data_IF_140962702019
#
_entry.id   IF_140962702019
#
_cell.length_a   1.000
_cell.length_b   1.000
_cell.length_c   1.000
_cell.angle_alpha   90.00
_cell.angle_beta   90.00
_cell.angle_gamma   90.00
#
_symmetry.space_group_name_H-M   'P 1'
#
loop_
_entity.id
_entity.type
_entity.pdbx_description
1 polymer ?
#
# COMPACT_ATOMS: atom_id res chain seq x y z
N UNK A 1 15.85 -10.43 -9.81
CA UNK A 1 15.98 -11.68 -10.23
C UNK A 1 16.41 -12.57 -11.16
N UNK A 2 16.85 -12.14 -12.29
CA UNK A 2 17.59 -13.02 -13.20
C UNK A 2 18.94 -13.11 -12.23
N UNK A 3 19.47 -12.18 -12.38
CA UNK A 3 20.89 -12.28 -11.89
C UNK A 3 21.18 -13.28 -10.37
N UNK A 4 20.47 -12.80 -9.34
CA UNK A 4 20.41 -13.85 -8.35
C UNK A 4 20.20 -15.26 -8.42
N UNK A 5 18.84 -15.28 -9.29
CA UNK A 5 18.63 -16.92 -9.54
C UNK A 5 19.90 -17.44 -10.50
N UNK A 6 20.38 -17.15 -11.75
CA UNK A 6 21.84 -17.57 -12.14
C UNK A 6 23.08 -17.60 -11.44
N UNK A 7 23.08 -16.95 -10.65
CA UNK A 7 24.59 -17.08 -9.86
C UNK A 7 24.52 -17.35 -8.46
N UNK A 8 22.90 -17.06 -7.55
CA UNK A 8 22.69 -17.59 -6.31
C UNK A 8 23.70 -16.81 -5.28
N UNK A 9 24.49 -15.59 -6.17
CA UNK A 9 24.92 -14.34 -4.99
C UNK A 9 24.18 -13.23 -4.49
N UNK A 10 24.31 -12.79 -2.64
CA UNK A 10 23.10 -12.43 -2.21
C UNK A 10 23.61 -11.32 -2.59
N UNK A 11 24.71 -10.67 -3.27
CA UNK A 11 24.54 -9.35 -3.85
C UNK A 11 23.37 -8.51 -4.55
N UNK A 12 23.13 -9.61 -5.28
CA UNK A 12 21.83 -9.17 -6.48
C UNK A 12 20.40 -9.12 -5.68
N UNK A 13 20.28 -9.73 -4.32
CA UNK A 13 19.36 -10.27 -3.36
C UNK A 13 19.12 -8.91 -2.87
N UNK A 14 20.38 -8.34 -2.10
CA UNK A 14 19.65 -7.20 -1.39
C UNK A 14 19.27 -5.69 -1.49
N UNK A 15 19.62 -5.45 -3.14
CA UNK A 15 18.75 -4.34 -3.57
C UNK A 15 17.40 -4.75 -3.77
N UNK A 16 17.21 -5.68 -4.52
CA UNK A 16 15.13 -6.72 -4.19
C UNK A 16 14.97 -6.70 -2.98
N UNK A 17 15.46 -6.80 -1.86
CA UNK A 17 14.90 -7.07 -0.62
C UNK A 17 14.82 -5.07 0.22
N UNK A 18 15.87 -4.61 -0.24
CA UNK A 18 15.64 -3.17 0.22
C UNK A 18 14.25 -2.73 -0.23
N UNK A 19 13.90 -2.76 -1.90
CA UNK A 19 13.02 -1.87 -2.73
C UNK A 19 11.48 -2.81 -2.30
N UNK A 20 11.00 -3.91 -2.36
CA UNK A 20 10.60 -4.68 -1.65
C UNK A 20 10.08 -4.40 -0.32
N UNK A 21 11.16 -4.01 0.56
CA UNK A 21 10.61 -3.82 2.01
C UNK A 21 10.20 -1.89 1.74
N UNK A 22 10.33 -1.47 1.24
CA UNK A 22 9.93 0.14 0.74
C UNK A 22 8.84 0.15 0.10
N UNK A 23 8.74 -0.52 -0.85
CA UNK A 23 7.11 -1.30 -1.38
C UNK A 23 6.16 -1.29 -0.75
N UNK A 24 6.77 -2.17 0.34
CA UNK A 24 5.50 -2.88 1.72
C UNK A 24 5.16 -1.86 2.50
N UNK A 25 6.14 -0.74 2.97
CA UNK A 25 5.91 -0.05 3.95
C UNK A 25 5.73 1.21 3.82
N UNK A 26 6.16 1.90 2.76
CA UNK A 26 5.81 3.19 2.82
C UNK A 26 4.86 3.65 2.25
N UNK A 27 4.53 4.98 1.62
CA UNK A 27 3.14 5.47 1.61
C UNK A 27 2.65 5.05 0.10
N UNK A 28 3.44 4.15 -0.27
CA UNK A 28 2.81 4.41 -1.92
C UNK A 28 2.08 3.25 -1.81
N UNK A 29 2.26 1.94 -0.67
CA UNK A 29 1.19 1.14 -0.39
C UNK A 29 0.67 1.09 0.82
N UNK A 30 -1.19 0.78 -0.35
CA UNK A 30 -2.44 1.23 0.49
C UNK A 30 -2.26 0.28 1.93
N UNK A 31 -2.13 0.52 3.08
CA UNK A 31 -1.94 -0.65 4.27
C UNK A 31 -3.55 -0.67 4.64
N UNK A 32 -4.62 0.16 4.14
CA UNK A 32 -5.94 -0.56 4.69
C UNK A 32 -6.33 -1.42 3.85
N UNK A 33 -6.26 -0.96 2.41
CA UNK A 33 -7.21 -1.95 1.84
C UNK A 33 -6.54 -2.85 0.08
N UNK A 34 -5.36 -2.54 0.67
CA UNK A 34 -4.16 -2.97 -0.37
C UNK A 34 -3.76 -2.49 -1.61
N UNK A 35 -3.15 -2.89 -2.11
CA UNK A 35 -2.42 -2.29 -3.55
C UNK A 35 -1.17 -1.09 -3.71
N UNK A 36 -0.58 -0.98 -4.52
CA UNK A 36 0.12 0.18 -4.76
C UNK A 36 -0.54 1.39 -5.47
N UNK A 37 -0.06 2.22 -5.22
CA UNK A 37 -0.09 3.90 -6.02
C UNK A 37 0.50 3.14 -7.25
N UNK A 38 0.74 4.46 -8.41
CA UNK A 38 1.48 4.35 -9.71
C UNK A 38 2.54 4.73 -9.39
N UNK A 39 3.41 5.77 -8.70
CA UNK A 39 4.53 6.31 -8.15
C UNK A 39 4.67 7.29 -7.05
N UNK A 40 5.66 7.37 -6.49
CA UNK A 40 5.82 8.62 -5.29
C UNK A 40 6.11 10.07 -6.55
N UNK A 41 5.67 10.42 -5.90
CA UNK A 41 6.41 12.44 -5.54
C UNK A 41 7.84 12.70 -5.20
N UNK A 42 7.87 12.25 -4.39
CA UNK A 42 8.94 12.24 -3.21
C UNK A 42 10.10 10.95 -3.41
N UNK A 43 11.08 11.97 -3.07
CA UNK A 43 12.46 10.86 -2.75
C UNK A 43 12.44 9.11 -2.17
N UNK A 44 11.68 9.74 -0.91
CA UNK A 44 11.57 8.68 0.25
C UNK A 44 10.36 7.73 0.37
N UNK A 45 9.42 7.75 -1.12
CA UNK A 45 8.63 7.06 -1.04
C UNK A 45 7.26 7.28 -0.08
N UNK A 46 7.36 8.46 -0.07
CA UNK A 46 6.12 8.94 1.22
C UNK A 46 4.77 9.43 0.48
N UNK A 47 5.02 10.37 -0.48
CA UNK A 47 3.71 10.77 -1.09
C UNK A 47 3.54 9.98 -2.48
N UNK A 48 2.96 9.43 -2.23
CA UNK A 48 2.14 8.99 -3.74
C UNK A 48 1.54 10.14 -4.53
N UNK A 49 1.09 9.58 -5.84
CA UNK A 49 0.96 10.09 -6.94
C UNK A 49 -1.14 8.71 -6.90
N UNK A 50 -1.90 9.15 -6.18
CA UNK A 50 -2.87 8.00 -5.43
C UNK A 50 -3.68 7.26 -6.39
N UNK A 51 -3.11 7.24 -7.76
CA UNK A 51 -3.88 6.39 -9.16
C UNK A 51 -3.51 4.99 -8.75
N UNK A 52 -4.15 4.12 -9.10
CA UNK A 52 -4.03 2.80 -8.91
C UNK A 52 -4.26 2.23 -9.89
N UNK A 53 -2.74 1.59 -10.72
CA UNK A 53 -3.05 1.33 -12.21
C UNK A 53 -3.01 -0.76 -11.76
N UNK A 54 -3.90 -1.10 -12.77
CA UNK A 54 -3.85 -2.78 -12.85
C UNK A 54 -2.40 -3.14 -12.94
N UNK A 55 -2.13 -2.80 -14.09
CA UNK A 55 -0.48 -3.65 -14.51
C UNK A 55 0.36 -2.82 -13.11
N UNK A 56 0.44 -1.98 -12.89
CA UNK A 56 1.48 -1.55 -11.75
C UNK A 56 1.32 -3.02 -10.17
N UNK A 57 -0.25 -2.94 -10.01
CA UNK A 57 -0.86 -4.26 -8.74
C UNK A 57 -0.27 -5.21 -9.45
N UNK A 58 -0.55 -5.77 -11.03
CA UNK A 58 -0.17 -7.03 -11.16
C UNK A 58 1.15 -7.10 -11.61
N UNK A 59 1.64 -6.48 -11.64
CA UNK A 59 3.36 -6.48 -11.90
C UNK A 59 3.62 -6.58 -10.32
N UNK A 60 3.49 -5.87 -9.24
CA UNK A 60 3.55 -5.86 -7.75
C UNK A 60 3.28 -7.67 -7.16
N UNK A 61 1.88 -7.87 -7.71
CA UNK A 61 2.23 -9.28 -7.21
C UNK A 61 2.62 -10.20 -7.63
N UNK A 62 3.41 -10.44 -9.06
CA UNK A 62 4.04 -10.98 -9.54
C UNK A 62 5.90 -10.94 -8.87
N UNK A 63 6.12 -9.57 -8.71
CA UNK A 63 7.25 -9.38 -8.08
C UNK A 63 7.82 -10.65 -6.54
N UNK A 64 6.11 -9.93 -5.53
CA UNK A 64 5.99 -10.33 -4.21
C UNK A 64 6.02 -12.08 -4.34
N UNK A 65 5.51 -12.52 -4.91
CA UNK A 65 4.99 -13.60 -5.59
C UNK A 65 6.45 -14.67 -5.61
N UNK A 66 7.44 -13.94 -6.86
CA UNK A 66 8.51 -14.64 -6.73
C UNK A 66 9.55 -14.32 -5.28
N UNK A 67 9.36 -13.03 -5.00
CA UNK A 67 10.14 -13.35 -3.38
C UNK A 67 9.58 -13.68 -2.25
N UNK A 68 8.15 -14.49 -2.17
CA UNK A 68 7.86 -15.12 -1.26
C UNK A 68 8.39 -16.45 -1.42
N UNK A 69 9.15 -16.77 -2.88
CA UNK A 69 9.63 -18.58 -2.97
C UNK A 69 11.41 -18.58 -2.38
N UNK A 70 11.73 -16.66 -2.19
CA UNK A 70 13.07 -16.69 -1.58
C UNK A 70 13.30 -16.78 -0.08
N UNK A 71 12.04 -15.76 0.24
CA UNK A 71 11.95 -15.62 1.96
C UNK A 71 10.75 -15.74 2.10
N UNK A 72 10.37 -16.64 2.59
CA UNK A 72 8.87 -17.33 2.76
C UNK A 72 8.49 -16.30 4.25
N UNK A 73 8.71 -14.92 4.59
CA UNK A 73 8.25 -14.19 5.55
C UNK A 73 6.99 -13.91 5.81
N UNK A 74 6.05 -14.33 6.55
CA UNK A 74 4.59 -14.08 6.45
C UNK A 74 4.21 -12.06 6.48
N UNK A 75 5.40 -11.64 6.43
CA UNK A 75 4.71 -10.22 6.21
C UNK A 75 4.05 -9.94 4.74
N UNK A 76 5.45 -10.41 3.69
CA UNK A 76 5.32 -10.35 2.38
C UNK A 76 4.23 -11.29 1.89
N UNK A 77 4.22 -12.49 1.85
CA UNK A 77 2.55 -13.15 2.12
C UNK A 77 1.27 -12.52 2.41
N UNK A 78 1.49 -11.70 3.30
CA UNK A 78 0.33 -10.95 3.77
C UNK A 78 -0.29 -9.86 3.03
N UNK A 79 0.62 -8.98 2.37
CA UNK A 79 1.19 -7.83 1.28
C UNK A 79 0.58 -8.61 0.07
N UNK A 80 1.07 -9.64 -0.30
CA UNK A 80 0.75 -10.57 -1.58
C UNK A 80 -1.42 -10.77 -1.05
N UNK A 81 -1.73 -11.75 -0.19
CA UNK A 81 -2.75 -11.55 -0.57
C UNK A 81 -4.15 -10.19 -0.38
N UNK A 82 -2.87 -9.29 0.41
CA UNK A 82 -4.12 -8.19 0.57
C UNK A 82 -3.86 -7.67 -0.97
N UNK A 83 -2.75 -7.26 -1.84
CA UNK A 83 -3.09 -6.99 -2.47
C UNK A 83 -3.62 -8.16 -4.04
N UNK A 84 -3.88 -9.18 -4.00
CA UNK A 84 -4.66 -9.41 -4.50
C UNK A 84 -6.16 -9.58 -4.47
N UNK A 85 -6.37 -9.37 -2.98
CA UNK A 85 -8.02 -9.65 -2.69
C UNK A 85 -8.48 -8.13 -3.07
N UNK A 86 -7.66 -7.00 -3.00
CA UNK A 86 -7.98 -5.89 -3.30
C UNK A 86 -8.23 -5.20 -5.01
N UNK A 87 -7.26 -6.03 -5.63
CA UNK A 87 -7.81 -6.71 -7.05
C UNK A 87 -9.23 -6.74 -7.43
N UNK A 88 -9.41 -7.92 -6.62
CA UNK A 88 -10.35 -8.60 -6.73
C UNK A 88 -11.89 -8.13 -6.10
N UNK A 89 -11.86 -7.21 -5.37
CA UNK A 89 -12.73 -6.59 -4.61
C UNK A 89 -13.09 -5.09 -5.30
N UNK A 90 -12.25 -4.69 -5.95
CA UNK A 90 -12.06 -3.03 -6.45
C UNK A 90 -12.04 -2.96 -8.25
N UNK A 91 -11.11 -4.13 -8.98
CA UNK A 91 -11.21 -3.86 -10.27
C UNK A 91 -11.98 -5.12 -10.71
N UNK A 92 -12.49 -6.20 -10.14
CA UNK A 92 -13.62 -7.17 -10.72
C UNK A 92 -14.53 -6.77 -11.10
N UNK A 93 -15.07 -6.36 -12.19
CA UNK A 93 -16.84 -6.20 -12.62
C UNK A 93 -17.37 -7.62 -12.03
N UNK A 94 -19.07 -7.13 -12.17
CA UNK A 94 -19.77 -8.45 -11.83
C UNK A 94 -19.79 -9.12 -13.66
N UNK A 95 -19.27 -8.70 -14.51
CA UNK A 95 -19.22 -9.31 -15.58
C UNK A 95 -18.25 -10.37 -15.86
N UNK A 96 -17.20 -10.16 -14.87
CA UNK A 96 -15.27 -10.68 -15.02
C UNK A 96 -14.97 -9.85 -15.31
N UNK A 97 -14.72 -8.89 -16.37
CA UNK A 97 -13.77 -7.93 -16.47
C UNK A 97 -13.19 -6.94 -15.21
N UNK A 98 -11.34 -7.03 -15.74
CA UNK A 98 -10.96 -6.48 -14.75
C UNK A 98 -10.75 -4.58 -15.25
N UNK A 99 -11.02 -3.91 -14.42
CA UNK A 99 -11.38 -1.87 -14.48
C UNK A 99 -9.42 -1.59 -15.26
N UNK A 100 -9.08 -1.00 -15.70
CA UNK A 100 -7.83 -0.88 -15.77
C UNK A 100 -7.28 0.53 -14.55
N UNK A 101 -7.67 0.88 -14.01
CA UNK A 101 -7.15 2.46 -13.01
C UNK A 101 -8.63 2.30 -12.45
N UNK A 102 -7.75 3.21 -11.07
CA UNK A 102 -8.69 3.46 -9.66
C UNK A 102 -8.20 5.00 -10.10
N UNK A 103 -8.90 6.18 -10.10
CA UNK A 103 -8.36 7.78 -10.35
C UNK A 103 -7.45 7.92 -8.97
N UNK A 104 -6.87 8.63 -8.98
CA UNK A 104 -6.17 9.67 -7.52
C UNK A 104 -7.32 10.66 -7.05
N UNK A 105 -8.35 10.90 -7.72
CA UNK A 105 -9.12 12.04 -7.09
C UNK A 105 -10.41 10.66 -6.34
N UNK A 106 -10.79 11.93 -5.66
CA UNK A 106 -12.14 11.65 -5.01
C UNK A 106 -12.79 13.00 -4.39
N UNK A 107 -14.03 13.35 -4.86
CA UNK A 107 -14.78 14.12 -5.24
C UNK A 107 -13.98 15.59 -5.34
N UNK A 108 -12.96 15.16 -6.34
CA UNK A 108 -12.27 16.76 -6.72
C UNK A 108 -10.97 17.33 -6.00
N UNK A 109 -10.81 15.73 -5.16
CA UNK A 109 -9.67 16.27 -4.25
C UNK A 109 -8.70 15.34 -4.44
N UNK A 110 -7.11 15.06 -4.52
CA UNK A 110 -6.28 13.96 -4.66
C UNK A 110 -6.02 13.94 -3.55
N UNK A 111 -6.41 12.32 -3.52
CA UNK A 111 -5.76 11.47 -2.28
C UNK A 111 -6.74 11.48 -1.58
N UNK A 112 -8.05 12.17 -1.22
CA UNK A 112 -9.29 12.64 -0.18
C UNK A 112 -9.24 11.07 0.55
N UNK A 113 -9.89 10.06 -0.64
CA UNK A 113 -10.03 8.91 -0.27
C UNK A 113 -9.18 8.24 0.94
N UNK A 114 -7.89 8.04 0.64
CA UNK A 114 -6.43 7.41 0.90
C UNK A 114 -5.82 8.29 2.73
N UNK A 115 -5.93 9.49 2.68
CA UNK A 115 -5.08 9.85 3.59
C UNK A 115 -6.14 10.08 5.27
N UNK A 116 -5.61 10.85 5.86
CA UNK A 116 -6.58 10.70 7.34
C UNK A 116 -6.13 12.29 7.98
N UNK A 117 -7.08 12.78 9.00
CA UNK A 117 -6.71 14.11 9.44
C UNK A 117 -5.77 13.05 10.69
N UNK A 118 -5.27 13.85 11.68
CA UNK A 118 -5.07 13.70 13.04
C UNK A 118 -5.91 13.36 13.85
N UNK A 119 -7.03 14.36 14.02
CA UNK A 119 -8.18 14.34 14.61
C UNK A 119 -9.22 13.00 14.30
N UNK A 120 -9.04 12.92 12.94
CA UNK A 120 -9.51 10.93 12.58
C UNK A 120 -9.43 10.12 13.60
N UNK A 121 -7.83 9.98 13.70
CA UNK A 121 -7.40 8.88 14.17
C UNK A 121 -6.60 8.68 15.70
N UNK A 122 -6.45 9.75 15.94
CA UNK A 122 -5.27 10.12 17.33
C UNK A 122 -6.04 8.97 18.38
N UNK A 123 -7.38 8.90 18.59
CA UNK A 123 -7.94 8.06 19.55
C UNK A 123 -7.86 6.44 19.48
N UNK A 124 -7.46 6.56 18.30
CA UNK A 124 -7.54 4.71 18.01
C UNK A 124 -5.95 4.61 18.88
N UNK A 125 -6.48 3.87 19.77
CA UNK A 125 -5.31 3.02 20.84
C UNK A 125 -4.60 2.44 20.06
N UNK A 126 -3.18 2.46 20.67
CA UNK A 126 -1.52 2.05 20.16
C UNK A 126 -1.61 2.52 18.44
N UNK A 127 -2.34 2.97 17.65
CA UNK A 127 -1.93 3.13 16.15
C UNK A 127 -0.24 3.89 16.32
N UNK A 128 0.27 4.45 16.75
CA UNK A 128 1.08 4.85 17.08
C UNK A 128 2.48 3.72 17.06
N UNK A 129 2.06 2.64 17.82
CA UNK A 129 3.26 1.29 17.50
C UNK A 129 3.34 1.00 15.96
N UNK A 130 2.23 1.24 14.72
CA UNK A 130 2.01 0.48 13.71
C UNK A 130 2.04 1.48 12.65
N UNK A 131 2.28 2.64 12.96
CA UNK A 131 2.04 4.02 11.77
C UNK A 131 2.86 4.92 12.41
N UNK A 132 3.52 6.05 11.42
CA UNK A 132 4.19 7.37 11.66
C UNK A 132 2.69 8.41 11.59
N UNK A 133 2.66 9.06 12.62
CA UNK A 133 1.20 9.52 13.27
C UNK A 133 1.97 10.63 14.44
N UNK A 134 1.45 11.98 13.04
CA UNK A 134 1.92 13.10 13.64
C UNK A 134 0.95 14.41 13.49
N UNK A 135 0.91 15.09 14.59
CA UNK A 135 -0.07 16.25 14.51
C UNK A 135 -0.30 17.01 13.49
N UNK A 136 0.79 17.27 12.92
CA UNK A 136 1.25 18.19 11.92
C UNK A 136 1.15 17.58 10.47
N UNK A 137 0.72 16.10 10.41
CA UNK A 137 0.73 15.46 8.67
C UNK A 137 1.92 15.18 8.38
N UNK A 138 1.98 14.35 7.67
CA UNK A 138 3.07 14.51 6.57
C UNK A 138 3.12 14.94 4.92
N UNK A 139 2.05 14.90 4.69
CA UNK A 139 1.47 15.76 3.75
C UNK A 139 0.20 16.97 3.57
N UNK A 140 0.21 18.20 3.51
CA UNK A 140 -0.56 18.86 3.28
C UNK A 140 -1.13 18.93 4.55
N UNK A 141 -1.00 19.04 5.55
CA UNK A 141 -1.07 18.57 6.68
C UNK A 141 -2.10 17.26 7.36
N UNK A 142 -2.16 16.54 6.21
CA UNK A 142 -2.69 15.32 6.11
C UNK A 142 -1.76 14.30 6.58
N UNK A 143 -2.24 12.89 7.13
CA UNK A 143 -1.37 12.05 7.23
C UNK A 143 -1.49 10.73 5.74
N UNK A 144 -0.41 10.58 5.53
CA UNK A 144 -0.38 9.42 4.45
C UNK A 144 0.49 8.20 5.39
N UNK A 145 -0.41 7.26 5.71
CA UNK A 145 0.44 6.01 6.67
C UNK A 145 1.69 5.27 5.87
N UNK A 146 2.42 5.61 7.24
CA UNK A 146 4.05 4.68 6.71
C UNK A 146 3.65 4.14 7.84
N UNK A 147 4.51 2.41 7.22
CA UNK A 147 3.77 1.53 8.35
C UNK A 147 5.50 1.37 8.93
N UNK A 148 5.17 1.04 10.41
CA UNK A 148 6.43 0.79 11.48
C UNK A 148 6.55 -0.78 11.24
N UNK A 149 5.60 -1.07 11.51
CA UNK A 149 5.30 -2.37 12.11
C UNK A 149 4.10 -2.95 11.30
N UNK A 150 3.93 -4.15 11.14
CA UNK A 150 2.65 -4.84 10.26
C UNK A 150 0.99 -4.82 11.71
N UNK A 151 0.15 -3.93 11.10
CA UNK A 151 -0.77 -3.67 12.04
C UNK A 151 -1.59 -4.80 12.24
N UNK A 152 -2.66 -5.10 13.60
CA UNK A 152 -3.51 -6.11 13.86
C UNK A 152 -4.62 -5.87 12.84
N UNK A 153 -5.52 -6.32 12.71
CA UNK A 153 -6.48 -6.48 12.18
C UNK A 153 -7.74 -5.16 12.68
N UNK A 154 -7.63 -5.21 14.03
CA UNK A 154 -8.64 -3.76 14.61
C UNK A 154 -8.18 -2.62 14.15
N UNK A 155 -6.95 -2.20 14.48
CA UNK A 155 -6.16 -1.03 13.78
C UNK A 155 -7.16 -0.94 12.20
N UNK A 156 -6.56 -2.35 11.20
CA UNK A 156 -7.36 -2.38 10.16
C UNK A 156 -8.84 -1.53 10.07
N UNK A 157 -9.70 -2.23 10.68
CA UNK A 157 -10.86 -2.53 10.72
C UNK A 157 -11.20 -1.08 11.29
N UNK A 158 -10.62 -0.38 11.99
CA UNK A 158 -10.89 0.73 12.52
C UNK A 158 -10.93 2.35 11.43
N UNK A 159 -9.64 2.10 10.87
CA UNK A 159 -8.87 2.98 9.73
C UNK A 159 -10.44 2.85 8.76
N UNK A 160 -10.23 1.41 8.29
CA UNK A 160 -11.38 0.89 6.76
C UNK A 160 -12.85 1.89 7.61
N UNK A 161 -13.48 1.64 8.86
CA UNK A 161 -14.44 2.37 9.25
C UNK A 161 -14.22 3.84 9.20
N UNK A 162 -13.60 4.39 9.47
CA UNK A 162 -13.07 6.16 8.76
C UNK A 162 -13.24 6.26 7.17
N UNK A 163 -12.39 5.53 7.14
CA UNK A 163 -12.46 5.75 4.94
C UNK A 163 -13.95 5.38 4.13
N UNK A 164 -14.52 4.45 5.08
CA UNK A 164 -15.71 4.16 4.09
C UNK A 164 -16.84 4.98 4.49
N UNK A 165 -16.29 6.44 5.24
CA UNK A 165 -17.54 6.94 4.61
C UNK A 165 -17.22 8.35 3.68
N UNK A 166 -15.94 7.89 2.92
CA UNK A 166 -15.77 8.63 2.18
C UNK A 166 -15.94 8.23 0.63
N UNK A 167 -16.20 9.11 -0.45
CA UNK A 167 -16.60 8.21 -1.71
C UNK A 167 -15.21 7.55 -2.34
N UNK A 168 -15.44 6.62 -2.96
CA UNK A 168 -14.23 5.95 -3.10
C UNK A 168 -13.95 6.33 -4.63
N UNK A 169 -12.52 6.59 -4.64
CA UNK A 169 -12.20 6.92 -6.32
C UNK A 169 -13.02 6.21 -7.28
N UNK A 170 -13.54 6.36 -8.76
CA UNK A 170 -13.89 5.47 -9.57
C UNK A 170 -12.76 5.55 -11.11
#
# INVERSE_FOLDING_TARGET
>A
FYFYNKSKDKKYLKPIQLIIKQLCSKGIYDHVEGGIARYTVDENWVIPHFEKMLYDNTQFILLLSKYCKIDPDNYFKNKLSQTIEFLKENFLNKEGFLGSAYDADSDGEEGKYYVYNYDEIKDIENIEKYFEIKPEGNWEKKIILIEKKEPNEDIIKRLLKIRSKRKKPF
#
